data_IF_331371769977
#
_entry.id   IF_331371769977
#
_cell.length_a   1.000
_cell.length_b   1.000
_cell.length_c   1.000
_cell.angle_alpha   90.00
_cell.angle_beta   90.00
_cell.angle_gamma   90.00
#
_symmetry.space_group_name_H-M   'P 1'
#
loop_
_entity.id
_entity.type
_entity.pdbx_description
1 polymer ?
#
# COMPACT_ATOMS: atom_id res chain seq x y z
N UNK A 1 22.26 47.39 -25.37
CA UNK A 1 20.97 47.00 -25.71
C UNK A 1 20.55 45.40 -25.95
N UNK A 2 21.53 45.12 -27.17
CA UNK A 2 21.60 43.47 -28.00
C UNK A 2 22.44 42.53 -27.10
N UNK A 3 23.16 43.18 -26.21
CA UNK A 3 23.79 42.09 -25.26
C UNK A 3 23.11 41.54 -24.11
N UNK A 4 22.24 42.49 -23.70
CA UNK A 4 21.26 42.10 -22.36
C UNK A 4 19.97 41.13 -22.88
N UNK A 5 19.57 41.65 -23.93
CA UNK A 5 18.53 40.58 -24.64
C UNK A 5 18.88 39.16 -24.56
N UNK A 6 19.79 38.76 -24.88
CA UNK A 6 20.31 37.61 -25.60
C UNK A 6 20.53 36.95 -24.37
N UNK A 7 20.81 37.74 -22.67
CA UNK A 7 21.77 36.97 -21.60
C UNK A 7 20.17 37.01 -20.77
N UNK A 8 19.52 37.26 -21.55
CA UNK A 8 17.86 37.12 -20.40
C UNK A 8 17.21 35.92 -21.47
N UNK A 9 17.36 35.71 -22.85
CA UNK A 9 16.32 34.49 -23.38
C UNK A 9 17.02 33.49 -23.53
N UNK A 10 18.76 33.74 -22.62
CA UNK A 10 19.55 32.37 -22.34
C UNK A 10 19.37 32.01 -20.74
N UNK A 11 18.78 32.17 -20.28
CA UNK A 11 18.14 32.21 -18.96
C UNK A 11 16.83 31.52 -18.94
N UNK A 12 15.95 31.92 -19.64
CA UNK A 12 14.74 31.08 -20.45
C UNK A 12 14.91 29.82 -20.31
N UNK A 13 15.86 29.68 -21.36
CA UNK A 13 15.91 27.98 -21.16
C UNK A 13 16.34 26.97 -20.28
N UNK A 14 16.62 27.28 -19.37
CA UNK A 14 17.30 26.31 -17.87
C UNK A 14 15.86 26.20 -16.88
N UNK A 15 15.20 27.08 -16.91
CA UNK A 15 13.88 26.72 -16.00
C UNK A 15 13.06 25.39 -16.53
N UNK A 16 12.79 25.36 -17.76
CA UNK A 16 11.81 25.11 -18.43
C UNK A 16 12.13 23.03 -18.50
N UNK A 17 13.09 23.13 -18.20
CA UNK A 17 13.77 21.58 -17.78
C UNK A 17 13.17 20.60 -16.78
N UNK A 18 13.18 21.48 -15.57
CA UNK A 18 12.88 20.53 -14.41
C UNK A 18 11.38 20.47 -14.37
N UNK A 19 10.75 21.53 -14.63
CA UNK A 19 8.99 21.33 -14.54
C UNK A 19 8.37 20.17 -15.40
N UNK A 20 8.82 20.17 -16.64
CA UNK A 20 8.80 19.02 -17.25
C UNK A 20 9.08 17.89 -17.25
N UNK A 21 10.16 17.56 -16.65
CA UNK A 21 10.44 16.14 -15.78
C UNK A 21 9.88 15.80 -14.51
N UNK A 22 8.88 16.88 -13.82
CA UNK A 22 7.95 16.56 -13.02
C UNK A 22 6.59 15.79 -13.65
N UNK A 23 6.76 17.05 -14.34
CA UNK A 23 5.27 16.40 -15.04
C UNK A 23 5.37 14.82 -15.50
N UNK A 24 6.53 14.73 -16.36
CA UNK A 24 6.47 13.22 -17.30
C UNK A 24 6.68 12.08 -15.76
N UNK A 25 7.38 11.96 -14.55
CA UNK A 25 7.89 11.56 -13.66
C UNK A 25 5.88 10.96 -12.99
N UNK A 26 5.56 11.92 -12.85
CA UNK A 26 3.80 11.82 -12.52
C UNK A 26 3.06 11.19 -13.00
N UNK A 27 3.27 11.66 -14.61
CA UNK A 27 2.55 10.87 -15.70
C UNK A 27 2.93 9.20 -15.59
N UNK A 28 4.24 9.31 -15.27
CA UNK A 28 4.62 7.81 -15.56
C UNK A 28 4.17 6.91 -14.20
N UNK A 29 4.19 7.32 -13.04
CA UNK A 29 3.34 6.26 -11.82
C UNK A 29 1.89 6.68 -12.44
N UNK A 30 1.09 7.47 -12.90
CA UNK A 30 -0.04 7.27 -13.20
C UNK A 30 -0.39 6.55 -14.52
N UNK A 31 0.19 6.02 -15.00
CA UNK A 31 0.20 5.06 -15.92
C UNK A 31 0.93 3.67 -15.60
N UNK A 32 1.24 4.12 -14.65
CA UNK A 32 2.00 2.46 -13.71
C UNK A 32 1.09 1.63 -13.58
N UNK A 33 1.20 0.00 -14.21
CA UNK A 33 0.28 -1.03 -13.59
C UNK A 33 0.61 -1.44 -11.73
N UNK A 34 -0.65 -1.95 -11.27
CA UNK A 34 -0.12 -2.13 -9.52
C UNK A 34 -0.56 -3.26 -9.68
N UNK A 35 -0.09 -4.26 -9.02
CA UNK A 35 -0.77 -5.82 -8.71
C UNK A 35 0.27 -6.26 -7.08
N UNK A 36 -0.73 -6.58 -6.53
CA UNK A 36 -0.44 -7.76 -5.19
C UNK A 36 -0.11 -8.75 -5.60
N UNK A 37 1.12 -9.41 -5.20
CA UNK A 37 1.60 -10.19 -5.53
C UNK A 37 1.34 -12.04 -4.65
N UNK A 38 1.77 -11.01 -3.46
CA UNK A 38 2.00 -12.32 -2.03
C UNK A 38 1.43 -11.07 -0.82
N UNK A 39 1.30 -11.38 0.29
CA UNK A 39 1.12 -11.31 1.29
C UNK A 39 1.78 -11.75 2.00
N UNK A 40 3.19 -11.60 2.98
CA UNK A 40 3.69 -12.63 3.84
C UNK A 40 4.29 -11.65 5.34
N UNK A 41 4.81 -12.53 5.95
CA UNK A 41 5.02 -12.25 7.58
C UNK A 41 3.94 -11.66 8.00
N UNK A 42 2.87 -11.71 7.95
CA UNK A 42 1.61 -11.74 8.74
C UNK A 42 1.64 -11.83 10.38
N UNK A 43 1.90 -10.71 11.15
CA UNK A 43 1.46 -10.79 12.39
C UNK A 43 0.42 -10.43 13.04
N UNK A 44 -0.10 -11.05 14.13
CA UNK A 44 -1.23 -10.06 14.59
C UNK A 44 -0.52 -9.66 16.22
N UNK A 45 -0.59 -8.72 17.10
CA UNK A 45 -0.39 -8.51 18.03
C UNK A 45 1.40 -8.97 18.48
N UNK A 46 1.76 -9.61 17.62
CA UNK A 46 3.60 -10.27 17.24
C UNK A 46 3.26 -11.32 17.48
N UNK A 47 1.97 -12.08 17.29
CA UNK A 47 1.70 -13.59 16.99
C UNK A 47 1.79 -14.06 15.55
N UNK A 48 2.89 -14.94 15.12
CA UNK A 48 2.32 -15.10 13.53
C UNK A 48 0.81 -16.07 13.28
N UNK A 49 0.02 -15.52 12.11
CA UNK A 49 -0.85 -15.83 11.58
C UNK A 49 -1.03 -17.02 10.59
N UNK A 50 0.39 -17.11 10.05
CA UNK A 50 0.10 -18.34 9.34
C UNK A 50 0.69 -19.67 10.35
N UNK A 51 1.38 -19.56 11.08
CA UNK A 51 1.27 -20.56 12.24
C UNK A 51 -0.10 -20.81 13.07
N UNK A 52 -0.66 -19.82 13.41
CA UNK A 52 -1.72 -20.02 13.44
C UNK A 52 -2.77 -20.84 12.82
N UNK A 53 -3.12 -20.89 11.63
CA UNK A 53 -4.05 -21.17 10.40
C UNK A 53 -3.82 -23.01 10.56
N UNK A 54 -2.50 -22.81 10.06
CA UNK A 54 -1.81 -24.19 9.64
C UNK A 54 -2.18 -24.78 10.96
N UNK A 55 -2.09 -24.97 11.90
CA UNK A 55 -2.41 -25.42 13.23
C UNK A 55 -4.04 -25.85 13.65
N UNK A 56 -4.70 -25.34 12.50
CA UNK A 56 -6.42 -25.67 12.63
C UNK A 56 -6.90 -25.00 14.17
N UNK A 57 -6.11 -24.62 15.08
CA UNK A 57 -6.67 -24.69 16.28
C UNK A 57 -6.38 -22.69 16.55
N UNK A 58 -7.12 -21.93 15.49
CA UNK A 58 -7.06 -20.82 16.02
C UNK A 58 -7.84 -20.03 17.09
N UNK A 59 -6.77 -19.93 18.49
CA UNK A 59 -7.58 -19.69 19.62
C UNK A 59 -6.53 -18.56 19.78
N UNK A 60 -7.10 -17.44 19.28
CA UNK A 60 -6.93 -16.03 19.45
C UNK A 60 -6.83 -15.53 21.02
N UNK A 61 -8.05 -16.35 21.74
CA UNK A 61 -7.91 -15.78 22.82
C UNK A 61 -6.48 -16.40 23.85
N UNK A 62 -5.62 -17.15 23.33
CA UNK A 62 -4.93 -17.73 24.17
C UNK A 62 -3.62 -16.48 23.80
N UNK A 63 -3.41 -15.72 22.87
CA UNK A 63 -2.65 -14.58 22.89
C UNK A 63 -2.43 -13.44 24.20
N UNK A 64 -1.04 -14.08 24.55
CA UNK A 64 -0.82 -12.78 25.42
C UNK A 64 -0.84 -11.46 24.78
N UNK A 65 -0.39 -11.17 23.53
CA UNK A 65 -0.08 -9.64 22.82
C UNK A 65 -1.67 -9.25 23.16
N UNK A 66 -2.46 -10.17 22.29
CA UNK A 66 -3.59 -9.47 22.11
C UNK A 66 -4.71 -8.90 22.83
N UNK A 67 -4.47 -9.65 24.62
CA UNK A 67 -5.23 -9.24 25.79
C UNK A 67 -4.23 -7.62 25.96
N UNK A 68 -2.94 -7.87 25.83
CA UNK A 68 -2.59 -6.71 26.14
C UNK A 68 -2.96 -5.43 25.25
N UNK A 69 -3.08 -6.27 24.08
CA UNK A 69 -3.38 -5.00 22.78
C UNK A 69 -4.71 -4.42 22.77
N UNK A 70 -5.69 -5.77 23.28
CA UNK A 70 -7.08 -5.14 23.73
C UNK A 70 -6.92 -4.14 25.37
N UNK A 71 -6.43 -4.48 25.86
CA UNK A 71 -6.14 -3.29 27.45
C UNK A 71 -5.80 -1.97 26.77
N UNK A 72 -4.73 -1.97 25.92
CA UNK A 72 -4.30 -1.26 25.70
C UNK A 72 -4.90 -0.14 24.59
N UNK A 73 -5.85 -0.71 23.89
CA UNK A 73 -6.42 -0.05 22.42
C UNK A 73 -5.63 0.04 21.59
N UNK A 74 -4.81 -0.90 21.34
CA UNK A 74 -3.09 -1.16 20.19
C UNK A 74 -2.94 -2.41 20.37
N UNK A 75 -3.42 -2.65 19.35
CA UNK A 75 -3.63 -4.30 18.55
C UNK A 75 -2.33 -4.26 16.92
N UNK A 76 -1.75 -4.63 16.79
CA UNK A 76 -0.93 -4.10 15.76
C UNK A 76 -0.93 -5.36 15.15
N UNK A 77 -1.52 -5.29 13.62
CA UNK A 77 -0.98 -5.88 12.83
C UNK A 77 0.21 -5.57 12.29
N UNK A 78 1.03 -6.95 11.34
CA UNK A 78 2.09 -6.49 10.57
C UNK A 78 2.23 -6.94 9.56
N UNK A 79 2.55 -6.53 8.23
CA UNK A 79 2.77 -7.79 7.01
C UNK A 79 3.22 -7.33 6.45
N UNK A 80 4.43 -7.92 5.43
CA UNK A 80 4.97 -7.18 4.34
C UNK A 80 3.86 -7.67 2.86
N UNK A 81 3.71 -7.14 2.26
CA UNK A 81 2.46 -6.72 0.72
C UNK A 81 4.09 -6.94 -0.44
N UNK A 82 4.39 -8.08 -1.29
CA UNK A 82 4.82 -8.07 -2.18
C UNK A 82 3.97 -7.04 -3.35
N UNK A 83 4.50 -5.63 -3.70
CA UNK A 83 4.13 -4.97 -4.74
C UNK A 83 4.37 -5.19 -6.49
N UNK A 84 3.98 -5.89 -7.31
CA UNK A 84 4.44 -5.38 -8.65
C UNK A 84 4.21 -4.38 -9.25
N UNK A 85 5.16 -3.52 -9.66
CA UNK A 85 5.01 -2.17 -10.67
C UNK A 85 5.57 -2.33 -11.61
N UNK A 86 4.46 -2.35 -12.95
CA UNK A 86 4.97 -2.24 -14.65
C UNK A 86 4.89 -1.02 -14.86
N UNK A 87 5.69 -0.80 -15.60
CA UNK A 87 6.15 0.57 -16.11
C UNK A 87 5.65 0.40 -17.78
N UNK A 88 4.53 0.79 -18.46
CA UNK A 88 4.08 0.77 -19.57
C UNK A 88 4.91 2.24 -20.61
N UNK A 89 5.46 2.96 -19.89
CA UNK A 89 5.95 3.66 -20.31
C UNK A 89 7.04 3.87 -20.66
N UNK A 90 7.75 4.87 -21.89
CA UNK A 90 8.91 5.35 -22.17
C UNK A 90 9.67 6.20 -21.28
N UNK A 91 9.13 6.36 -19.70
CA UNK A 91 9.69 7.28 -18.59
C UNK A 91 9.72 6.38 -17.72
N UNK A 92 10.67 6.87 -16.92
CA UNK A 92 11.09 5.84 -15.46
C UNK A 92 9.88 6.67 -14.63
N UNK A 93 9.60 5.72 -14.19
CA UNK A 93 8.83 5.84 -12.58
C UNK A 93 9.49 5.85 -11.38
N UNK A 94 9.50 6.68 -10.47
CA UNK A 94 10.11 6.51 -9.14
C UNK A 94 9.17 7.05 -7.97
N UNK A 95 9.46 6.42 -6.87
CA UNK A 95 8.77 6.91 -5.46
C UNK A 95 9.40 7.16 -4.72
N UNK A 96 9.49 8.44 -3.82
CA UNK A 96 10.55 8.01 -3.02
C UNK A 96 10.07 7.84 -1.27
N UNK A 97 8.69 8.12 -1.02
CA UNK A 97 7.70 7.79 0.23
C UNK A 97 6.50 8.12 -0.38
N UNK A 98 5.47 6.70 0.06
CA UNK A 98 3.85 6.83 0.03
C UNK A 98 3.26 7.01 1.16
N UNK A 99 2.45 7.42 1.40
CA UNK A 99 0.99 7.16 2.09
C UNK A 99 0.06 6.18 1.80
N UNK A 100 -0.31 5.34 2.48
CA UNK A 100 -1.14 4.72 2.09
C UNK A 100 -2.38 4.25 2.60
N UNK A 101 -3.30 3.34 2.48
CA UNK A 101 -4.86 3.05 3.36
C UNK A 101 -4.62 1.91 2.66
N UNK A 102 -5.33 0.96 3.76
CA UNK A 102 -5.55 -0.27 3.39
C UNK A 102 -7.21 -0.07 4.06
N UNK A 103 -8.33 -1.19 2.81
CA UNK A 103 -9.65 -1.33 2.85
C UNK A 103 -9.84 -2.53 2.53
N UNK A 104 -11.02 -2.75 3.34
CA UNK A 104 -11.66 -4.14 3.14
C UNK A 104 -13.24 -3.65 2.79
N UNK A 105 -14.20 -4.31 1.54
CA UNK A 105 -15.13 -4.16 1.28
C UNK A 105 -15.58 -2.27 1.30
N UNK A 106 -14.06 -2.09 0.85
CA UNK A 106 -14.59 -0.15 1.15
C UNK A 106 -14.43 0.53 2.78
N UNK A 107 -14.42 -0.70 3.30
CA UNK A 107 -13.96 -0.19 4.89
C UNK A 107 -12.35 0.43 4.94
N UNK A 108 -12.47 1.57 5.51
CA UNK A 108 -11.58 1.80 5.87
C UNK A 108 -10.48 1.23 6.94
N UNK A 109 -9.68 0.10 6.90
CA UNK A 109 -8.87 -0.70 8.26
C UNK A 109 -7.45 0.00 8.66
N UNK A 110 -7.03 0.84 7.69
CA UNK A 110 -5.61 1.30 8.13
C UNK A 110 -5.33 2.32 7.20
N UNK A 111 -4.57 3.51 7.69
CA UNK A 111 -3.63 4.26 7.05
C UNK A 111 -2.42 4.01 7.67
N UNK A 112 -1.07 4.24 6.84
CA UNK A 112 0.02 4.34 7.38
C UNK A 112 1.05 5.07 6.11
N UNK A 113 2.42 4.79 6.50
CA UNK A 113 3.14 5.84 5.77
C UNK A 113 4.28 4.78 5.39
N UNK A 114 5.12 4.72 4.04
CA UNK A 114 6.22 3.90 3.83
C UNK A 114 7.30 5.61 3.23
N UNK A 115 8.99 4.93 3.66
CA UNK A 115 9.59 5.88 3.32
C UNK A 115 10.77 4.99 2.27
N UNK A 116 10.55 4.65 1.15
CA UNK A 116 11.26 3.46 0.65
C UNK A 116 11.09 4.25 -0.90
N UNK A 117 12.04 4.33 -1.44
CA UNK A 117 12.39 4.58 -2.70
C UNK A 117 12.58 3.44 -3.57
N UNK A 118 11.73 3.75 -4.69
CA UNK A 118 11.26 2.58 -5.43
C UNK A 118 11.28 3.46 -6.95
N UNK A 119 12.17 2.23 -7.74
CA UNK A 119 12.68 3.09 -9.13
C UNK A 119 12.17 1.92 -10.39
N UNK A 120 11.09 2.15 -11.09
CA UNK A 120 10.84 1.60 -12.29
C UNK A 120 11.45 1.61 -13.43
N UNK A 121 12.26 1.37 -14.04
CA UNK A 121 12.95 1.44 -15.55
C UNK A 121 11.47 1.31 -16.44
N UNK A 122 11.80 2.64 -17.58
CA UNK A 122 10.95 2.20 -18.40
C UNK A 122 10.52 1.22 -19.28
N UNK A 123 9.50 0.55 -19.05
CA UNK A 123 9.07 -0.99 -19.97
C UNK A 123 9.10 -2.35 -18.93
N UNK A 124 9.92 -1.89 -17.71
CA UNK A 124 10.06 -3.16 -16.62
C UNK A 124 9.21 -3.43 -15.89
N UNK A 125 8.88 -4.17 -14.84
CA UNK A 125 8.53 -4.77 -14.08
C UNK A 125 9.38 -4.75 -12.58
N UNK A 126 8.80 -4.51 -11.39
CA UNK A 126 9.80 -4.41 -10.13
C UNK A 126 8.69 -4.77 -9.16
N UNK A 127 9.11 -5.92 -8.32
CA UNK A 127 8.44 -6.50 -7.05
C UNK A 127 9.38 -5.56 -6.17
N UNK A 128 8.02 -4.81 -5.62
CA UNK A 128 8.27 -4.18 -4.20
C UNK A 128 7.66 -4.35 -2.80
N UNK A 129 8.84 -5.18 -2.06
CA UNK A 129 8.36 -5.43 -0.59
C UNK A 129 8.03 -3.92 -0.07
N UNK A 130 6.69 -3.85 0.39
CA UNK A 130 6.01 -2.82 1.13
C UNK A 130 5.76 -3.38 2.85
N UNK A 131 6.50 -3.36 3.69
CA UNK A 131 6.53 -3.46 5.10
C UNK A 131 5.39 -2.41 5.70
N UNK A 132 4.55 -2.88 6.00
CA UNK A 132 2.80 -2.15 6.62
C UNK A 132 2.74 -2.82 7.93
N UNK A 133 2.72 -2.14 9.20
CA UNK A 133 2.03 -1.76 10.14
C UNK A 133 0.50 -1.04 10.29
N UNK A 134 -0.28 -1.68 10.83
CA UNK A 134 -1.38 -0.91 11.31
C UNK A 134 -1.96 -1.57 12.99
N UNK A 135 -2.83 -0.56 13.34
CA UNK A 135 -3.56 -1.11 15.30
C UNK A 135 -4.75 -1.47 14.30
N UNK A 136 -5.13 -2.09 14.73
CA UNK A 136 -6.41 -2.90 14.03
C UNK A 136 -7.53 -2.69 15.30
N UNK A 137 -7.42 -2.46 16.26
CA UNK A 137 -8.04 -2.46 17.64
C UNK A 137 -9.48 -1.87 17.18
N UNK A 138 -9.54 -0.49 16.41
CA UNK A 138 -10.47 0.39 15.99
C UNK A 138 -11.64 -0.56 15.19
N UNK A 139 -10.94 -1.52 14.41
CA UNK A 139 -12.19 -2.57 13.75
C UNK A 139 -12.49 -3.71 14.64
N UNK A 140 -11.81 -4.50 15.49
CA UNK A 140 -11.94 -5.41 16.49
C UNK A 140 -13.31 -4.86 17.67
N UNK A 141 -13.15 -3.50 17.62
CA UNK A 141 -13.82 -2.97 18.61
C UNK A 141 -15.41 -2.68 17.95
N UNK A 142 -15.23 -2.65 16.62
CA UNK A 142 -16.37 -2.67 15.80
C UNK A 142 -17.53 -3.70 15.84
N UNK A 143 -18.43 -3.39 15.94
CA UNK A 143 -19.40 -5.20 16.10
C UNK A 143 -20.02 -5.49 14.71
N UNK A 144 -20.29 -4.77 13.96
CA UNK A 144 -20.55 -4.78 12.40
C UNK A 144 -19.00 -4.95 11.72
N UNK A 145 -17.66 -4.56 11.85
CA UNK A 145 -16.57 -5.02 10.72
C UNK A 145 -16.45 -6.72 11.55
N UNK A 146 -16.28 -6.36 12.83
CA UNK A 146 -16.47 -7.77 13.49
C UNK A 146 -17.45 -8.87 12.98
N UNK A 147 -18.45 -8.40 12.62
CA UNK A 147 -19.40 -9.85 12.17
C UNK A 147 -19.37 -10.25 10.37
N UNK A 148 -18.86 -9.06 9.98
CA UNK A 148 -18.42 -9.31 8.43
C UNK A 148 -17.02 -10.08 7.89
N UNK A 149 -16.16 -9.91 9.20
CA UNK A 149 -15.14 -11.09 8.65
C UNK A 149 -15.10 -12.16 9.71
N UNK A 150 -15.89 -12.53 10.77
CA UNK A 150 -16.13 -13.45 11.39
C UNK A 150 -16.99 -14.35 10.29
N UNK A 151 -17.95 -13.74 9.47
CA UNK A 151 -18.80 -14.33 8.71
C UNK A 151 -18.04 -15.19 6.76
N UNK A 152 -17.03 -14.09 6.84
CA UNK A 152 -16.23 -14.09 5.86
C UNK A 152 -15.21 -15.60 6.17
N UNK A 153 -14.80 -15.87 7.22
CA UNK A 153 -14.03 -16.88 7.60
C UNK A 153 -14.55 -17.83 8.03
N UNK A 154 -15.70 -17.83 8.88
CA UNK A 154 -16.50 -18.99 8.52
C UNK A 154 -17.18 -19.89 7.87
N UNK A 155 -17.10 -19.19 6.63
CA UNK A 155 -18.19 -19.34 4.94
C UNK A 155 -16.50 -20.28 4.40
N UNK A 156 -15.37 -20.05 4.84
CA UNK A 156 -14.63 -20.66 4.34
C UNK A 156 -14.26 -21.86 4.69
N UNK A 157 -14.78 -22.57 5.98
CA UNK A 157 -14.72 -23.60 6.90
C UNK A 157 -15.58 -24.99 6.42
N UNK A 158 -16.80 -24.39 6.11
CA UNK A 158 -18.16 -25.45 5.73
C UNK A 158 -18.97 -24.33 5.17
N UNK A 159 -18.80 -23.20 4.54
CA UNK A 159 -20.03 -22.79 3.64
C UNK A 159 -19.63 -22.16 2.13
N UNK A 160 -20.46 -21.82 1.70
CA UNK A 160 -20.30 -21.09 0.36
C UNK A 160 -19.75 -20.42 -0.02
N UNK A 161 -18.25 -20.13 -0.93
CA UNK A 161 -17.28 -19.44 -1.16
C UNK A 161 -17.32 -18.27 -1.08
N UNK A 162 -16.99 -16.92 0.18
CA UNK A 162 -17.51 -15.51 -0.21
C UNK A 162 -15.97 -14.96 -0.49
N UNK A 163 -16.22 -14.14 -1.43
CA UNK A 163 -15.16 -12.96 -2.37
C UNK A 163 -14.99 -11.51 -1.60
N UNK A 164 -13.91 -11.03 -0.99
CA UNK A 164 -14.21 -9.65 -0.35
C UNK A 164 -12.95 -9.07 -1.46
N UNK A 165 -13.32 -7.83 -1.51
CA UNK A 165 -12.47 -6.71 -1.83
C UNK A 165 -11.37 -6.33 -1.27
N UNK A 166 -10.13 -6.70 -1.24
CA UNK A 166 -8.81 -5.73 -0.48
C UNK A 166 -8.16 -4.64 -1.07
N UNK A 167 -8.62 -3.37 -0.63
CA UNK A 167 -7.96 -2.36 -1.58
C UNK A 167 -6.84 -1.48 -1.14
N UNK A 168 -5.42 -1.41 -1.39
CA UNK A 168 -4.84 -0.85 -1.22
C UNK A 168 -4.58 0.59 -1.52
N UNK A 169 -4.76 1.23 -0.95
CA UNK A 169 -4.93 3.03 -1.69
C UNK A 169 -3.68 4.12 -1.73
N UNK A 170 -2.79 4.07 -2.29
CA UNK A 170 -1.74 4.98 -2.04
C UNK A 170 -1.26 6.02 -2.88
N UNK A 171 -0.66 6.97 -2.14
CA UNK A 171 -0.56 8.53 -2.18
C UNK A 171 1.06 8.52 -2.94
N UNK A 172 1.94 8.78 -3.93
CA UNK A 172 3.21 8.49 -3.82
C UNK A 172 3.61 10.03 -3.29
N UNK A 173 5.12 10.52 -3.54
CA UNK A 173 5.92 11.44 -2.97
C UNK A 173 7.22 11.29 -4.01
N UNK A 174 7.40 12.19 -5.03
CA UNK A 174 8.74 12.21 -5.59
C UNK A 174 9.32 13.30 -5.28
N UNK A 175 10.82 13.30 -5.49
CA UNK A 175 11.77 14.18 -5.06
C UNK A 175 11.96 14.81 -6.71
N UNK A 176 11.74 16.04 -6.88
CA UNK A 176 11.64 16.95 -8.14
C UNK A 176 12.73 18.03 -7.86
N UNK A 177 13.60 18.20 -8.03
CA UNK A 177 14.24 19.80 -8.09
C UNK A 177 14.66 19.92 -6.66
N UNK A 178 15.26 19.30 -5.98
CA UNK A 178 15.32 19.16 -4.68
C UNK A 178 14.18 19.40 -3.38
N UNK A 179 13.15 19.61 -3.70
CA UNK A 179 11.68 19.51 -3.29
C UNK A 179 10.97 18.00 -3.43
N UNK A 180 10.02 17.64 -2.42
CA UNK A 180 9.18 16.17 -2.45
C UNK A 180 7.56 17.17 -2.76
N UNK A 181 7.25 16.34 -3.81
CA UNK A 181 6.47 16.94 -4.84
C UNK A 181 5.02 15.50 -4.37
N UNK A 182 3.85 15.52 -3.75
CA UNK A 182 2.68 15.16 -3.34
C UNK A 182 2.05 14.46 -5.15
N UNK A 183 1.88 13.06 -4.98
CA UNK A 183 0.69 12.84 -6.44
C UNK A 183 -0.74 13.51 -6.55
N UNK A 184 -1.31 13.91 -6.92
CA UNK A 184 -2.46 14.90 -6.51
C UNK A 184 -3.42 13.95 -6.59
N UNK A 185 -3.78 12.50 -6.20
CA UNK A 185 -4.78 11.84 -5.68
C UNK A 185 -4.15 10.31 -4.72
N UNK A 186 -4.90 9.51 -5.19
CA UNK A 186 -4.73 7.95 -4.56
C UNK A 186 -4.83 6.99 -5.65
N UNK A 187 -3.38 6.62 -5.66
CA UNK A 187 -3.65 5.09 -6.82
C UNK A 187 -4.42 3.90 -5.98
N UNK A 188 -5.34 3.51 -6.73
CA UNK A 188 -6.27 2.48 -6.19
C UNK A 188 -5.84 1.08 -6.49
N UNK A 189 -5.85 0.13 -6.15
CA UNK A 189 -5.18 -1.38 -6.04
C UNK A 189 -5.55 -1.84 -5.66
N UNK A 190 -6.84 -2.87 -6.06
CA UNK A 190 -7.52 -4.05 -6.04
C UNK A 190 -7.80 -5.49 -6.32
N UNK A 191 -7.30 -6.05 -4.53
CA UNK A 191 -7.29 -7.54 -5.04
C UNK A 191 -8.48 -8.00 -4.53
N UNK A 192 -9.04 -8.90 -5.12
CA UNK A 192 -9.67 -10.05 -4.64
C UNK A 192 -9.15 -11.55 -3.53
N UNK A 193 -9.97 -11.07 -2.66
CA UNK A 193 -9.66 -12.56 -1.55
C UNK A 193 -10.89 -13.27 -1.47
N UNK A 194 -10.21 -14.46 -1.35
CA UNK A 194 -11.66 -15.87 -1.19
C UNK A 194 -11.48 -15.78 0.46
N UNK A 195 -12.51 -16.78 0.97
CA UNK A 195 -12.53 -17.28 2.39
C UNK A 195 -11.83 -18.41 2.23
N UNK A 196 -11.65 -18.53 0.93
CA UNK A 196 -10.64 -20.23 1.17
C UNK A 196 -9.16 -20.04 1.47
N UNK A 197 -8.52 -18.75 1.26
CA UNK A 197 -7.37 -18.67 1.18
C UNK A 197 -6.34 -18.86 2.32
N UNK A 198 -7.57 -19.37 3.71
CA UNK A 198 -7.14 -20.07 4.83
C UNK A 198 -6.96 -21.15 4.75
N UNK A 199 -7.95 -22.16 3.92
CA UNK A 199 -7.34 -23.38 3.61
C UNK A 199 -6.14 -23.99 2.67
#
# INVERSE_FOLDING_TARGET
MKKILLICLMAMGIAGCGINKQAQQIKALERCKYRITSADEISLAGADVKKMINNQDINLGSLPGLALGLLRRDIPLRARLNLEVKNPTGNDASINQFEYKILINRQELATGFVNQEVNVTAGQATVVPVDMEVNVYPFISDSKVMREITDFVQSGKNGPEKKGILTLKIRPSIKVAGGLVKYPGFITIDKEVSSKILL
#
